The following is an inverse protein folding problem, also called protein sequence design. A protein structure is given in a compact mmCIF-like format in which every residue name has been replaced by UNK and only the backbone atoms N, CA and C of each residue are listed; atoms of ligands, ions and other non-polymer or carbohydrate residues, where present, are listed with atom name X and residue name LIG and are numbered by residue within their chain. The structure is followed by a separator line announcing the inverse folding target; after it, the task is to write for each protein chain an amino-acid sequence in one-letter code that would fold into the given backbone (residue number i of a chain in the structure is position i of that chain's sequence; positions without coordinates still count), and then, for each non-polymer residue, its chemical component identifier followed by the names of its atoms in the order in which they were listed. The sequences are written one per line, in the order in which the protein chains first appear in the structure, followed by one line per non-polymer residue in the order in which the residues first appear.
data_IF_616882120856
#
_entry.id   IF_616882120856
#
_cell.length_a   1.000
_cell.length_b   1.000
_cell.length_c   1.000
_cell.angle_alpha   90.00
_cell.angle_beta   90.00
_cell.angle_gamma   90.00
#
_symmetry.space_group_name_H-M   'P 1'
#
loop_
_entity.id
_entity.type
_entity.pdbx_description
1 polymer ?
#
# COMPACT_ATOMS: atom_id res chain seq x y z
N UNK A 1 -32.17 2.37 -2.15
CA UNK A 1 -30.81 3.60 -1.60
C UNK A 1 -29.42 3.04 -2.82
N UNK A 2 -29.29 3.52 -3.44
CA UNK A 2 -27.81 3.35 -4.80
C UNK A 2 -26.68 3.24 -3.49
N UNK A 3 -25.98 2.09 -3.61
CA UNK A 3 -24.68 2.20 -2.82
C UNK A 3 -23.10 2.26 -3.58
N UNK A 4 -22.08 2.95 -3.38
CA UNK A 4 -20.95 2.34 -3.76
C UNK A 4 -20.21 1.72 -3.22
N UNK A 5 -19.05 1.07 -3.82
CA UNK A 5 -18.23 0.18 -2.97
C UNK A 5 -16.90 0.03 -3.49
N UNK A 6 -16.07 0.14 -2.44
CA UNK A 6 -14.64 0.56 -2.97
C UNK A 6 -14.12 -1.22 -2.04
N UNK A 7 -13.59 -1.59 -2.98
CA UNK A 7 -12.47 -2.87 -2.46
C UNK A 7 -11.25 -2.85 -2.43
N UNK A 8 -10.38 -2.99 -1.74
CA UNK A 8 -8.91 -2.84 -2.03
C UNK A 8 -8.09 -4.10 -1.02
N UNK A 9 -7.45 -4.47 -1.77
CA UNK A 9 -6.53 -5.46 -1.91
C UNK A 9 -5.14 -5.05 -1.86
N UNK A 10 -4.31 -5.65 -0.69
CA UNK A 10 -3.00 -5.36 -0.97
C UNK A 10 -2.54 -6.63 -1.71
N UNK A 11 -1.32 -7.06 -2.59
CA UNK A 11 -0.95 -7.84 -3.50
C UNK A 11 -0.19 -9.06 -2.01
N UNK A 12 -0.38 -10.30 -2.92
CA UNK A 12 0.19 -11.01 -2.16
C UNK A 12 2.08 -11.05 -1.83
N UNK A 13 2.48 -12.61 -1.40
CA UNK A 13 4.00 -12.28 -1.05
C UNK A 13 4.56 -12.30 -2.10
N UNK A 14 5.72 -11.61 -2.19
CA UNK A 14 7.28 -11.70 -2.88
C UNK A 14 8.45 -11.87 -2.29
N UNK A 15 8.59 -12.40 -1.16
CA UNK A 15 9.46 -13.31 -0.49
C UNK A 15 8.95 -14.40 0.44
N UNK A 16 9.66 -15.66 -0.09
CA UNK A 16 9.82 -17.07 0.87
C UNK A 16 10.00 -16.58 2.29
N UNK A 17 9.23 -17.77 3.44
CA UNK A 17 9.68 -17.53 4.69
C UNK A 17 11.10 -18.11 4.52
N UNK A 18 11.98 -17.20 5.73
CA UNK A 18 13.45 -17.50 5.49
C UNK A 18 13.97 -16.41 4.52
N UNK A 19 13.87 -16.00 3.40
CA UNK A 19 14.63 -14.96 2.70
C UNK A 19 14.31 -13.62 3.13
N UNK A 20 15.44 -13.03 3.25
CA UNK A 20 15.17 -11.07 3.71
C UNK A 20 14.63 -10.25 3.22
N UNK A 21 13.63 -9.56 3.07
CA UNK A 21 12.85 -8.99 2.40
C UNK A 21 13.42 -7.82 2.23
N UNK A 22 13.36 -7.16 1.47
CA UNK A 22 13.71 -6.03 0.72
C UNK A 22 12.73 -4.69 0.75
N UNK A 23 12.92 -3.61 0.76
CA UNK A 23 11.79 -2.48 0.22
C UNK A 23 11.74 -2.51 -1.05
N UNK A 24 10.42 -3.39 -1.21
CA UNK A 24 10.11 -3.56 -2.78
C UNK A 24 8.88 -2.37 -3.15
N UNK A 25 9.45 -1.20 -4.18
CA UNK A 25 8.38 -0.53 -4.58
C UNK A 25 8.35 -0.04 -5.89
N UNK A 26 8.73 1.41 -6.54
CA UNK A 26 7.77 1.31 -7.93
C UNK A 26 8.91 0.64 -8.88
N UNK A 27 10.12 0.73 -8.56
CA UNK A 27 10.83 0.06 -9.57
C UNK A 27 11.29 -1.29 -9.72
N UNK A 28 10.78 -2.18 -8.73
CA UNK A 28 10.83 -3.34 -8.43
C UNK A 28 9.84 -4.23 -8.80
N UNK A 29 10.30 -4.81 -9.96
CA UNK A 29 8.92 -5.95 -10.10
C UNK A 29 8.84 -7.43 -9.94
N UNK A 30 9.32 -7.85 -8.68
CA UNK A 30 8.96 -8.58 -8.08
C UNK A 30 7.72 -9.77 -8.34
N UNK A 31 7.66 -10.63 -8.70
CA UNK A 31 6.23 -11.70 -8.90
C UNK A 31 6.11 -11.81 -7.63
N UNK A 32 4.57 -12.81 -7.38
CA UNK A 32 4.58 -13.45 -6.58
C UNK A 32 5.32 -14.47 -6.20
N UNK A 33 5.57 -15.23 -5.11
CA UNK A 33 6.17 -16.61 -4.59
C UNK A 33 5.42 -17.67 -4.35
N UNK A 34 3.95 -17.12 -3.86
CA UNK A 34 2.87 -18.51 -3.56
C UNK A 34 1.49 -17.41 -4.24
N UNK A 35 0.27 -18.15 -4.66
CA UNK A 35 -0.97 -17.55 -4.61
C UNK A 35 -1.77 -17.82 -3.49
N UNK A 36 -1.65 -18.48 -2.58
CA UNK A 36 -3.10 -18.65 -1.41
C UNK A 36 -3.01 -17.80 -0.65
N UNK A 37 -1.87 -16.57 -0.81
CA UNK A 37 -2.80 -15.27 0.01
C UNK A 37 -3.84 -14.54 -0.91
N UNK A 38 -3.84 -14.42 -2.47
CA UNK A 38 -4.49 -13.97 -3.12
C UNK A 38 -5.60 -14.38 -3.43
N UNK A 39 -5.26 -16.05 -3.14
CA UNK A 39 -6.95 -16.56 -3.49
C UNK A 39 -7.84 -16.82 -2.67
N UNK A 40 -7.14 -16.68 -1.57
CA UNK A 40 -7.61 -16.67 -0.10
C UNK A 40 -8.67 -14.96 0.08
N UNK A 41 -8.01 -13.99 -0.25
CA UNK A 41 -8.79 -12.82 -0.60
C UNK A 41 -10.09 -12.97 -1.79
N UNK A 42 -9.91 -13.95 -2.65
CA UNK A 42 -11.23 -13.82 -3.86
C UNK A 42 -11.77 -15.15 -3.14
N UNK A 43 -11.78 -15.93 -2.47
CA UNK A 43 -12.48 -16.46 -1.39
C UNK A 43 -13.49 -16.32 -0.65
N UNK A 44 -12.48 -15.31 0.28
CA UNK A 44 -13.24 -14.34 1.23
C UNK A 44 -14.19 -13.23 0.84
N UNK A 45 -13.96 -12.77 -0.08
CA UNK A 45 -14.65 -11.95 -0.89
C UNK A 45 -16.12 -12.32 -1.77
N UNK A 46 -15.85 -13.59 -2.19
CA UNK A 46 -16.58 -14.74 -2.53
C UNK A 46 -17.83 -14.88 -1.55
N UNK A 47 -17.09 -15.14 -0.80
CA UNK A 47 -17.70 -15.89 0.63
C UNK A 47 -18.99 -14.74 1.25
N UNK A 48 -18.41 -13.44 1.17
CA UNK A 48 -19.47 -12.41 1.35
C UNK A 48 -20.27 -11.88 -0.02
N UNK A 49 -20.08 -12.69 -0.63
CA UNK A 49 -21.31 -12.23 -1.74
C UNK A 49 -21.13 -10.84 -2.99
N UNK A 50 -19.81 -10.17 -2.47
CA UNK A 50 -18.99 -9.52 -3.28
C UNK A 50 -19.44 -9.32 -5.01
N UNK A 51 -20.20 -8.62 -5.29
CA UNK A 51 -20.04 -8.39 -6.89
C UNK A 51 -19.27 -7.82 -7.35
N UNK A 52 -18.21 -7.82 -8.33
CA UNK A 52 -16.95 -6.66 -8.67
C UNK A 52 -17.70 -6.53 -10.20
N UNK A 53 -17.86 -5.13 -10.31
CA UNK A 53 -18.13 -4.63 -11.56
C UNK A 53 -16.98 -4.09 -12.46
N UNK A 54 -15.55 -3.56 -11.86
CA UNK A 54 -14.87 -3.36 -12.37
C UNK A 54 -13.56 -3.13 -11.10
N UNK A 55 -12.21 -4.21 -12.12
CA UNK A 55 -10.71 -4.32 -11.58
C UNK A 55 -9.62 -3.30 -11.94
N UNK A 56 -9.49 -2.77 -10.98
CA UNK A 56 -7.87 -1.78 -11.12
C UNK A 56 -6.87 -2.55 -10.61
N UNK A 57 -5.89 -2.23 -11.48
CA UNK A 57 -4.29 -2.50 -10.61
C UNK A 57 -3.39 -2.01 -10.43
N UNK A 58 -2.24 -2.00 -9.84
CA UNK A 58 -1.16 -1.51 -10.37
C UNK A 58 -0.14 -2.09 -11.33
N UNK A 59 0.56 -1.64 -12.15
CA UNK A 59 0.56 -2.35 -13.23
C UNK A 59 2.17 -2.80 -13.09
N UNK A 60 2.34 -3.96 -12.17
CA UNK A 60 3.56 -4.78 -11.40
C UNK A 60 2.80 -5.77 -11.49
N UNK A 61 3.73 -6.82 -11.92
CA UNK A 61 3.78 -8.65 -11.69
C UNK A 61 2.93 -9.03 -10.44
N UNK A 62 3.41 -8.40 -9.10
CA UNK A 62 2.45 -8.93 -8.41
C UNK A 62 1.27 -8.24 -8.04
N UNK A 63 0.90 -7.09 -8.60
CA UNK A 63 -0.60 -6.52 -8.22
C UNK A 63 -1.55 -7.43 -9.39
N UNK A 64 -0.95 -7.30 -10.48
CA UNK A 64 -1.52 -8.03 -11.64
C UNK A 64 -1.91 -9.60 -11.19
N UNK A 65 -1.10 -10.21 -10.73
CA UNK A 65 -1.30 -11.78 -10.89
C UNK A 65 -1.97 -11.64 -9.31
N UNK A 66 -1.72 -11.19 -8.19
CA UNK A 66 -3.05 -11.08 -7.22
C UNK A 66 -4.43 -10.71 -7.86
N UNK A 67 -4.74 -9.91 -8.18
CA UNK A 67 -6.03 -9.72 -9.25
C UNK A 67 -6.39 -10.37 -10.14
N UNK A 68 -5.68 -11.63 -10.59
CA UNK A 68 -5.89 -12.41 -11.44
C UNK A 68 -6.64 -14.12 -10.54
N UNK A 69 -5.64 -14.12 -9.75
CA UNK A 69 -6.21 -15.22 -8.70
C UNK A 69 -7.73 -15.08 -7.74
N UNK A 70 -7.39 -13.97 -7.42
CA UNK A 70 -8.36 -13.36 -6.55
C UNK A 70 -10.22 -13.42 -7.99
N UNK A 71 -9.96 -13.11 -9.53
CA UNK A 71 -10.76 -12.90 -10.11
C UNK A 71 -11.26 -14.44 -10.36
N UNK A 72 -10.14 -15.04 -10.87
CA UNK A 72 -10.47 -17.13 -10.89
C UNK A 72 -11.29 -17.51 -9.90
N UNK A 73 -10.63 -16.72 -7.90
CA UNK A 73 -11.48 -17.46 -7.17
C UNK A 73 -13.12 -17.36 -6.64
N UNK A 74 -13.49 -16.45 -7.36
CA UNK A 74 -14.71 -15.21 -7.50
C UNK A 74 -15.61 -15.78 -9.11
N UNK A 75 -14.72 -16.90 -9.70
CA UNK A 75 -15.43 -16.98 -11.00
C UNK A 75 -15.89 -15.38 -11.89
N UNK A 76 -15.22 -14.59 -11.88
CA UNK A 76 -15.31 -13.64 -12.52
C UNK A 76 -14.06 -13.10 -13.42
N UNK A 77 -14.97 -13.28 -15.06
CA UNK A 77 -14.26 -12.75 -16.06
C UNK A 77 -14.70 -11.13 -16.51
N UNK A 78 -13.37 -10.44 -15.68
CA UNK A 78 -13.04 -8.99 -16.61
C UNK A 78 -12.50 -8.69 -16.60
N UNK A 79 -11.69 -7.52 -17.71
CA UNK A 79 -10.02 -7.08 -17.85
C UNK A 79 -9.89 -6.43 -16.55
N UNK A 80 -8.70 -6.65 -16.28
CA UNK A 80 -7.75 -6.09 -15.39
C UNK A 80 -7.41 -4.22 -15.99
N UNK A 81 -7.88 -3.45 -15.44
CA UNK A 81 -7.29 -2.14 -15.95
C UNK A 81 -6.20 -2.15 -14.79
N UNK A 82 -5.10 -1.20 -15.94
CA UNK A 82 -3.69 -0.64 -15.34
C UNK A 82 -3.84 0.91 -14.66
N UNK A 83 -3.55 1.56 -13.29
CA UNK A 83 -3.66 2.40 -13.16
C UNK A 83 -2.46 2.76 -12.39
N UNK A 84 -1.49 4.06 -12.67
CA UNK A 84 -0.22 4.28 -12.40
C UNK A 84 -0.56 4.63 -11.09
N UNK A 85 -1.63 5.33 -10.40
CA UNK A 85 -1.96 5.93 -9.16
C UNK A 85 -1.77 4.60 -7.95
N UNK A 86 -2.16 3.89 -8.20
CA UNK A 86 -1.64 2.59 -7.84
C UNK A 86 -0.16 1.93 -7.61
N UNK A 87 0.26 2.16 -8.08
CA UNK A 87 1.56 2.21 -8.31
C UNK A 87 2.82 2.48 -6.92
N UNK A 88 3.08 1.26 -6.56
CA UNK A 88 4.16 1.46 -5.34
C UNK A 88 5.01 2.65 -5.35
N UNK A 89 5.13 3.15 -4.29
CA UNK A 89 6.13 4.08 -3.66
C UNK A 89 7.32 3.83 -4.45
N UNK A 90 8.17 4.94 -4.87
CA UNK A 90 9.25 5.00 -5.42
C UNK A 90 10.36 5.54 -4.31
N UNK A 91 11.36 4.50 -3.38
CA UNK A 91 11.59 4.59 -2.24
C UNK A 91 13.14 4.90 -2.93
N UNK A 92 13.24 5.72 -3.85
CA UNK A 92 14.62 6.55 -4.19
C UNK A 92 16.18 5.47 -4.21
N UNK A 93 17.04 5.69 -3.51
CA UNK A 93 18.37 4.97 -3.04
C UNK A 93 18.31 4.06 -2.42
N UNK A 94 16.73 3.43 -2.00
CA UNK A 94 16.56 2.46 -0.85
C UNK A 94 15.59 1.52 -1.53
N UNK A 95 15.34 1.50 -3.11
CA UNK A 95 14.57 0.58 -3.87
C UNK A 95 15.31 -0.56 -3.60
N UNK A 96 15.01 -1.98 -3.03
CA UNK A 96 15.45 -2.95 -2.91
C UNK A 96 16.13 -3.21 -2.41
N UNK A 97 16.51 -2.61 -1.03
CA UNK A 97 17.54 -2.52 0.16
C UNK A 97 17.01 -3.47 1.08
N UNK A 98 17.47 -4.01 1.72
CA UNK A 98 17.18 -4.79 3.13
C UNK A 98 17.31 -3.62 4.16
N UNK A 99 16.26 -3.76 5.08
CA UNK A 99 15.74 -2.80 5.99
C UNK A 99 16.80 -2.32 6.86
N UNK A 100 17.96 -2.91 7.26
CA UNK A 100 18.97 -2.61 8.14
C UNK A 100 19.91 -1.52 7.12
N UNK A 101 19.97 -1.35 5.67
CA UNK A 101 21.01 -0.97 5.17
C UNK A 101 19.84 0.63 4.92
N UNK A 102 19.07 0.46 5.03
CA UNK A 102 18.04 1.39 4.59
C UNK A 102 18.32 2.56 6.02
N UNK A 103 17.50 1.93 7.10
CA UNK A 103 18.06 2.41 8.59
C UNK A 103 19.33 2.93 9.02
N UNK A 104 20.65 2.44 7.96
CA UNK A 104 21.94 2.97 8.22
C UNK A 104 22.24 4.04 7.09
N UNK A 105 21.78 3.62 6.43
CA UNK A 105 21.69 4.90 5.13
C UNK A 105 20.90 6.22 5.67
N UNK A 106 19.77 6.20 5.89
CA UNK A 106 19.31 7.14 6.22
C UNK A 106 19.82 7.65 7.99
N UNK A 107 20.12 7.05 8.77
CA UNK A 107 20.83 7.83 9.85
C UNK A 107 22.05 7.82 9.64
N UNK A 108 23.13 7.49 8.93
CA UNK A 108 24.23 8.53 8.57
C UNK A 108 23.60 9.81 7.60
N UNK A 109 22.61 9.84 6.73
CA UNK A 109 22.64 11.10 6.16
C UNK A 109 22.11 12.15 7.03
N UNK A 110 21.15 11.98 8.11
CA UNK A 110 20.32 12.95 8.57
C UNK A 110 21.14 13.69 9.50
N UNK A 111 22.30 12.65 10.53
CA UNK A 111 22.81 12.81 11.45
C UNK A 111 24.40 13.71 10.57
N UNK A 112 24.45 13.80 9.76
CA UNK A 112 25.56 14.40 8.40
C UNK A 112 25.17 15.96 8.56
N UNK A 113 23.98 15.67 8.05
CA UNK A 113 22.90 17.22 7.79
C UNK A 113 22.48 18.02 8.78
N UNK A 114 22.45 16.99 9.94
CA UNK A 114 22.43 17.89 11.44
C UNK A 114 23.96 18.37 11.83
N UNK A 115 24.87 18.36 11.18
CA UNK A 115 26.15 18.54 11.35
C UNK A 115 27.00 17.85 12.65
N UNK A 116 26.80 16.34 12.48
CA UNK A 116 27.58 15.40 13.69
C UNK A 116 28.76 15.25 12.62
N UNK A 117 29.96 15.17 13.48
CA UNK A 117 31.49 15.19 13.20
C UNK A 117 31.42 13.64 12.91
N UNK A 118 32.36 13.26 11.64
CA UNK A 118 32.43 11.81 11.12
C UNK A 118 32.89 10.90 12.71
N UNK A 119 33.77 11.62 13.52
CA UNK A 119 34.07 10.72 14.85
C UNK A 119 33.19 10.45 15.35
N UNK A 120 32.03 11.34 15.58
CA UNK A 120 30.77 11.44 16.53
C UNK A 120 29.72 10.00 16.00
N UNK A 121 29.94 9.42 14.45
CA UNK A 121 29.14 8.59 14.19
C UNK A 121 29.25 6.90 14.37
N UNK A 122 28.71 6.99 15.50
CA UNK A 122 28.87 5.33 15.93
C UNK A 122 27.56 4.94 15.23
N UNK A 123 27.60 3.49 15.49
CA UNK A 123 26.63 2.52 14.94
C UNK A 123 25.34 2.55 15.72
N UNK A 124 25.61 2.72 17.12
CA UNK A 124 24.01 2.99 17.32
C UNK A 124 23.46 4.27 17.43
N UNK A 125 24.25 4.81 17.63
CA UNK A 125 23.51 6.50 16.83
C UNK A 125 22.70 6.61 15.34
N UNK A 126 23.78 5.98 14.38
CA UNK A 126 23.27 5.58 13.28
C UNK A 126 21.69 5.15 12.94
N UNK A 127 21.87 4.18 13.84
CA UNK A 127 20.60 2.86 13.68
C UNK A 127 19.18 3.92 14.54
N UNK A 128 20.07 4.42 15.92
CA UNK A 128 18.22 4.93 16.45
C UNK A 128 18.26 6.28 15.64
N UNK A 129 18.87 7.08 14.82
CA UNK A 129 18.47 8.38 14.01
C UNK A 129 17.80 8.04 12.84
N UNK A 130 18.02 6.74 11.88
CA UNK A 130 17.59 5.40 11.13
C UNK A 130 16.11 5.49 11.34
N UNK A 131 15.95 4.67 12.78
CA UNK A 131 15.00 4.30 13.44
C UNK A 131 14.03 5.49 13.30
N UNK A 132 14.15 6.26 13.78
CA UNK A 132 13.41 8.01 14.07
C UNK A 132 13.02 8.33 12.56
N UNK A 133 13.73 8.54 11.28
CA UNK A 133 13.35 8.61 9.98
C UNK A 133 12.66 7.99 10.02
N UNK A 134 12.08 6.62 10.29
CA UNK A 134 11.39 5.88 9.32
C UNK A 134 10.04 5.59 10.33
N UNK A 135 10.28 6.12 11.67
CA UNK A 135 8.82 6.23 12.37
C UNK A 135 8.10 7.34 11.96
N UNK A 136 9.02 8.67 11.64
CA UNK A 136 8.13 9.78 10.96
C UNK A 136 7.34 9.42 9.72
N UNK A 137 8.03 8.96 9.28
CA UNK A 137 7.50 8.17 7.74
C UNK A 137 5.86 7.58 8.37
N UNK A 138 6.32 6.45 8.92
CA UNK A 138 4.90 5.43 9.50
C UNK A 138 4.06 6.14 10.40
N UNK A 139 4.41 7.18 11.11
CA UNK A 139 3.68 7.93 11.80
C UNK A 139 2.81 8.94 11.69
N UNK A 140 3.58 9.64 10.49
CA UNK A 140 3.25 11.27 10.07
C UNK A 140 3.53 11.37 8.78
N UNK A 141 3.81 10.12 7.77
CA UNK A 141 4.38 10.22 6.36
C UNK A 141 4.69 11.63 6.05
N UNK A 142 6.04 11.71 6.85
CA UNK A 142 6.93 12.74 6.78
C UNK A 142 8.23 11.95 5.59
N UNK A 143 7.88 12.62 4.51
CA UNK A 143 8.91 11.72 3.62
C UNK A 143 10.53 11.65 3.73
N UNK A 144 10.92 10.60 4.17
CA UNK A 144 12.31 10.56 4.51
C UNK A 144 13.44 10.91 2.59
N UNK A 145 14.76 11.46 3.00
CA UNK A 145 15.24 12.56 1.77
C UNK A 145 15.85 10.99 1.38
N UNK A 146 15.24 11.74 0.06
CA UNK A 146 15.63 10.67 -1.24
C UNK A 146 14.82 9.93 -1.91
N UNK A 147 13.84 9.92 -1.23
CA UNK A 147 12.70 8.88 -1.57
C UNK A 147 11.92 9.59 -2.81
N UNK A 148 10.78 9.52 -3.60
CA UNK A 148 10.48 10.19 -4.51
C UNK A 148 8.55 9.88 -4.38
N UNK A 149 8.33 10.33 -3.28
CA UNK A 149 7.05 10.43 -2.78
C UNK A 149 6.31 11.86 -2.74
N UNK A 150 4.58 12.19 -3.39
CA UNK A 150 4.00 13.22 -3.26
C UNK A 150 3.16 12.18 -2.37
N UNK A 151 2.66 13.02 -0.95
CA UNK A 151 1.89 12.76 -0.35
C UNK A 151 0.24 13.11 -0.70
N UNK A 152 0.57 14.52 -1.43
CA UNK A 152 -0.86 15.02 -1.30
C UNK A 152 -1.36 14.39 -2.72
N UNK A 153 -0.71 14.49 -4.03
CA UNK A 153 -1.15 13.54 -4.77
C UNK A 153 -1.31 11.79 -4.22
N UNK A 154 -1.03 11.77 -3.55
CA UNK A 154 -1.51 10.21 -3.18
C UNK A 154 -2.76 10.11 -2.40
N UNK A 155 -3.32 11.15 -1.92
CA UNK A 155 -4.51 11.28 -0.97
C UNK A 155 -5.53 11.71 -2.33
N UNK A 156 -4.90 12.84 -3.26
CA UNK A 156 -5.72 13.15 -4.08
C UNK A 156 -6.26 11.79 -4.88
N UNK A 157 -5.48 11.41 -5.34
CA UNK A 157 -5.59 10.09 -5.85
C UNK A 157 -6.59 9.13 -5.51
N UNK A 158 -6.90 8.80 -3.77
CA UNK A 158 -7.87 7.87 -3.87
C UNK A 158 -9.20 8.90 -3.72
N UNK A 159 -9.11 10.01 -3.52
CA UNK A 159 -10.51 10.54 -3.15
C UNK A 159 -11.05 10.56 -4.90
N UNK A 160 -10.24 10.92 -5.77
CA UNK A 160 -10.76 10.53 -7.07
C UNK A 160 -11.14 9.74 -7.67
N UNK A 161 -10.46 8.31 -7.34
CA UNK A 161 -10.87 7.07 -7.39
C UNK A 161 -12.24 7.04 -7.01
N UNK A 162 -12.34 7.26 -5.83
CA UNK A 162 -13.62 6.93 -4.55
C UNK A 162 -15.07 7.72 -5.61
N UNK A 163 -14.45 8.80 -5.66
CA UNK A 163 -15.57 9.89 -6.39
C UNK A 163 -15.77 8.98 -7.72
N UNK A 164 -15.17 8.37 -8.89
CA UNK A 164 -15.22 7.90 -10.13
C UNK A 164 -16.13 6.98 -9.90
N UNK A 165 -16.68 6.26 -8.78
CA UNK A 165 -17.27 4.86 -8.77
C UNK A 165 -18.62 5.35 -9.16
N UNK A 166 -19.20 4.57 -10.02
CA UNK A 166 -20.59 5.18 -10.38
C UNK A 166 -21.73 4.55 -9.49
N UNK A 167 -22.52 5.08 -8.90
CA UNK A 167 -23.50 4.71 -8.19
C UNK A 167 -24.25 3.27 -8.60
N UNK A 168 -24.56 2.33 -7.54
CA UNK A 168 -24.69 0.85 -7.60
C UNK A 168 -23.41 -0.06 -8.21
N UNK A 169 -21.85 0.77 -8.11
CA UNK A 169 -21.05 -0.22 -8.62
C UNK A 169 -20.24 -0.65 -7.75
N UNK A 170 -19.45 -1.72 -7.70
CA UNK A 170 -18.18 -2.01 -6.54
C UNK A 170 -17.33 -2.38 -7.32
N UNK A 171 -16.27 -1.33 -6.84
CA UNK A 171 -14.67 -2.11 -7.73
C UNK A 171 -13.47 -2.27 -7.02
N UNK A 172 -12.69 -3.25 -7.60
CA UNK A 172 -11.74 -3.93 -6.67
C UNK A 172 -10.76 -3.61 -7.73
N UNK A 173 -9.67 -2.55 -6.30
CA UNK A 173 -8.03 -2.25 -6.87
C UNK A 173 -7.28 -3.08 -5.67
N UNK A 174 -6.24 -3.28 -6.84
CA UNK A 174 -4.77 -4.11 -5.84
C UNK A 174 -3.81 -3.22 -5.99
N UNK A 175 -3.58 -3.06 -5.00
CA UNK A 175 -2.33 -2.37 -4.55
C UNK A 175 -0.96 -2.47 -3.77
N UNK A 176 -0.03 -2.18 -3.37
CA UNK A 176 0.72 -2.09 -2.10
C UNK A 176 0.42 -1.10 -0.89
N UNK A 177 1.20 -1.66 0.15
CA UNK A 177 0.78 -1.37 1.22
C UNK A 177 1.10 0.05 1.54
N UNK A 178 2.39 0.74 0.95
CA UNK A 178 2.52 2.13 1.14
C UNK A 178 1.69 2.72 0.60
N UNK A 179 1.02 3.09 -0.47
CA UNK A 179 0.43 3.25 -1.26
C UNK A 179 -1.37 3.13 -0.66
N UNK A 180 -1.94 2.11 -0.15
CA UNK A 180 -2.87 1.51 0.37
C UNK A 180 -2.98 2.56 1.62
N UNK A 181 -2.04 2.86 2.37
CA UNK A 181 -2.37 3.54 3.95
C UNK A 181 -3.01 4.40 3.85
N UNK A 182 -3.12 4.97 2.59
CA UNK A 182 -3.55 6.40 2.22
C UNK A 182 -5.01 6.95 2.08
N UNK A 183 -5.75 5.80 1.62
CA UNK A 183 -6.78 5.38 1.31
C UNK A 183 -7.93 5.93 2.51
N UNK A 184 -8.08 5.53 3.25
CA UNK A 184 -8.64 6.33 4.43
C UNK A 184 -8.92 7.77 4.30
N UNK A 185 -7.99 8.66 3.77
CA UNK A 185 -8.23 9.67 3.47
C UNK A 185 -9.83 9.89 2.83
N UNK A 186 -10.16 8.85 2.09
CA UNK A 186 -11.40 8.24 1.15
C UNK A 186 -13.18 9.00 2.44
N UNK A 187 -12.52 8.51 3.64
CA UNK A 187 -13.62 8.79 4.86
C UNK A 187 -13.70 10.01 5.42
N UNK A 188 -12.84 11.13 5.00
CA UNK A 188 -12.84 12.51 5.97
C UNK A 188 -12.49 12.92 7.02
N UNK A 189 -11.95 11.28 7.63
CA UNK A 189 -11.32 11.39 9.32
C UNK A 189 -10.67 11.01 9.73
N UNK A 190 -9.44 10.98 8.81
CA UNK A 190 -7.98 9.94 8.57
C UNK A 190 -8.07 9.85 10.39
N UNK A 191 -7.43 10.83 10.81
CA UNK A 191 -6.70 10.51 12.01
C UNK A 191 -7.71 9.88 12.68
N UNK A 192 -8.84 10.17 13.36
CA UNK A 192 -9.65 9.08 13.95
C UNK A 192 -9.47 7.84 13.06
N UNK A 193 -9.64 7.51 12.05
CA UNK A 193 -9.36 6.70 11.99
C UNK A 193 -8.47 5.51 12.09
N UNK A 194 -6.92 6.07 11.92
CA UNK A 194 -5.49 5.54 12.19
C UNK A 194 -5.80 5.37 14.04
N UNK A 195 -6.44 5.98 14.65
CA UNK A 195 -6.61 6.05 16.11
C UNK A 195 -7.22 4.75 16.63
N UNK A 196 -8.14 4.39 15.73
CA UNK A 196 -8.51 3.22 16.26
C UNK A 196 -8.25 1.68 14.98
N UNK A 197 -7.71 2.15 14.37
CA UNK A 197 -7.31 0.84 12.90
C UNK A 197 -6.20 0.90 12.78
N UNK A 198 -5.45 0.03 12.44
CA UNK A 198 -3.83 -0.33 11.72
C UNK A 198 -4.09 -0.03 10.23
N UNK A 199 -3.37 1.03 9.70
CA UNK A 199 -3.21 1.33 8.61
C UNK A 199 -1.95 0.26 7.87
N UNK A 200 -1.81 -0.47 8.40
CA UNK A 200 -0.94 -1.60 8.12
C UNK A 200 -1.59 -2.62 7.58
N UNK A 201 -1.50 -2.64 6.43
CA UNK A 201 -2.51 -4.19 5.38
C UNK A 201 -1.63 -5.65 5.40
N UNK A 202 -1.83 -6.52 5.95
CA UNK A 202 -0.97 -7.50 5.63
C UNK A 202 -1.06 -7.96 3.84
N UNK A 203 0.17 -8.87 3.84
CA UNK A 203 -0.15 -9.41 1.88
C UNK A 203 -1.96 -10.20 2.18
N UNK A 204 -2.32 -9.89 1.09
CA UNK A 204 -3.37 -10.38 0.40
C UNK A 204 -4.88 -9.98 1.34
N UNK A 205 -4.36 -9.15 2.64
CA UNK A 205 -5.43 -8.19 3.22
C UNK A 205 -6.34 -7.60 3.11
N UNK A 206 -7.57 -7.50 2.77
CA UNK A 206 -8.62 -6.47 1.91
C UNK A 206 -9.33 -5.55 2.93
N UNK A 207 -9.79 -4.42 2.90
CA UNK A 207 -10.42 -3.09 3.05
C UNK A 207 -11.74 -2.71 2.48
N UNK A 208 -12.60 -2.73 2.85
CA UNK A 208 -13.63 -2.92 2.04
C UNK A 208 -14.61 -1.39 2.37
N UNK A 209 -14.52 -0.42 1.61
CA UNK A 209 -15.24 1.04 2.12
C UNK A 209 -16.39 0.72 1.10
N UNK A 210 -17.78 1.66 1.87
CA UNK A 210 -18.93 1.66 1.35
C UNK A 210 -19.35 2.95 1.79
N UNK A 211 -20.27 3.76 0.36
CA UNK A 211 -20.44 4.56 0.26
C UNK A 211 -22.06 4.78 -0.05
N UNK A 212 -22.71 5.13 1.64
CA UNK A 212 -24.28 4.93 1.14
C UNK A 212 -24.77 6.91 1.30
N UNK A 213 -25.41 7.67 -0.13
CA UNK A 213 -25.38 8.94 -0.15
C UNK A 213 -24.24 9.30 -0.36
N UNK A 214 -23.49 10.23 0.14
CA UNK A 214 -22.39 11.21 -0.26
C UNK A 214 -21.24 10.47 1.03
N UNK A 215 -22.11 9.68 1.81
CA UNK A 215 -20.89 9.30 2.90
C UNK A 215 -20.37 7.99 3.12
N UNK A 216 -18.55 8.36 2.81
CA UNK A 216 -17.77 6.81 3.04
C UNK A 216 -17.85 6.52 4.44
N UNK A 217 -17.73 5.30 4.86
CA UNK A 217 -17.58 3.89 6.03
C UNK A 217 -16.87 2.98 5.54
N UNK A 218 -15.46 2.94 6.63
CA UNK A 218 -14.95 0.92 6.49
C UNK A 218 -16.13 0.23 7.02
N UNK A 219 -16.22 -0.94 6.29
CA UNK A 219 -16.61 -1.87 6.85
C UNK A 219 -15.90 -3.04 7.51
#
# INVERSE_FOLDING_TARGET
EKCRKLVIVRHGNTFRAGETPTRVGARTDLPLVEEERARSAGRYLREKGIVIDKVISAPLKRTLETANYILEEMNVDLPIIQDLRLKEIDYGPDENMVEDHVIKRLGSLYLEKEGMDRKDLTEDRIVERGLSVIAQWNEKAVVPLGWNVDVEKLISGWQDLAASIPDGETWLLVSSNGVMRFSPYILGNYEDFCATHDIKVPTGGVCIFDCVGDHWRCT
#
